data_IF_623622379621
#
_entry.id   IF_623622379621
#
_cell.length_a   1.000
_cell.length_b   1.000
_cell.length_c   1.000
_cell.angle_alpha   90.00
_cell.angle_beta   90.00
_cell.angle_gamma   90.00
#
_symmetry.space_group_name_H-M   'P 1'
#
loop_
_entity.id
_entity.type
_entity.pdbx_description
1 polymer ?
#
# COMPACT_ATOMS: atom_id res chain seq x y z
N UNK A 1 0.44 -0.87 -10.40
CA UNK A 1 -0.77 0.25 -9.72
C UNK A 1 -1.42 0.66 -10.96
N UNK A 2 -3.00 0.06 -10.84
CA UNK A 2 -4.05 0.87 -12.09
C UNK A 2 -4.72 1.32 -11.37
N UNK A 3 -5.29 2.79 -11.99
CA UNK A 3 -6.24 3.07 -11.01
C UNK A 3 -7.43 3.21 -12.22
N UNK A 4 -8.55 2.87 -12.00
CA UNK A 4 -9.92 2.84 -12.34
C UNK A 4 -10.90 3.69 -12.11
N UNK A 5 -10.96 4.73 -12.97
CA UNK A 5 -11.98 5.87 -12.63
C UNK A 5 -13.38 5.89 -13.11
N UNK A 6 -13.81 4.85 -13.78
CA UNK A 6 -15.37 4.72 -14.14
C UNK A 6 -15.57 3.14 -14.13
N UNK A 7 -16.66 2.71 -14.29
CA UNK A 7 -17.20 1.24 -14.39
C UNK A 7 -16.48 0.53 -15.76
N UNK A 8 -15.55 0.14 -16.02
CA UNK A 8 -14.86 -0.73 -16.59
C UNK A 8 -15.36 -2.28 -16.43
N UNK A 9 -15.72 -2.76 -17.22
CA UNK A 9 -16.32 -4.08 -17.16
C UNK A 9 -14.56 -5.02 -17.85
N UNK A 10 -13.96 -5.27 -16.39
CA UNK A 10 -12.88 -6.31 -16.79
C UNK A 10 -12.90 -7.87 -16.53
N UNK A 11 -13.31 -8.54 -17.36
CA UNK A 11 -13.11 -9.67 -17.52
C UNK A 11 -12.54 -10.54 -15.94
N UNK A 12 -13.20 -11.35 -15.01
CA UNK A 12 -12.18 -11.59 -13.48
C UNK A 12 -10.61 -11.63 -14.35
N UNK A 13 -10.99 -12.92 -15.71
CA UNK A 13 -9.67 -13.53 -15.89
C UNK A 13 -8.28 -12.59 -16.48
N UNK A 14 -8.88 -11.24 -17.19
CA UNK A 14 -8.03 -10.16 -17.70
C UNK A 14 -7.27 -9.39 -16.41
N UNK A 15 -8.39 -9.75 -14.92
CA UNK A 15 -7.68 -8.71 -13.90
C UNK A 15 -6.85 -9.64 -13.30
N UNK A 16 -7.09 -10.76 -13.32
CA UNK A 16 -6.25 -11.88 -13.02
C UNK A 16 -4.77 -12.12 -13.16
N UNK A 17 -4.78 -11.95 -14.25
CA UNK A 17 -3.46 -12.30 -15.51
C UNK A 17 -2.84 -10.61 -15.32
N UNK A 18 -3.39 -9.61 -15.12
CA UNK A 18 -2.44 -8.52 -15.44
C UNK A 18 -2.28 -7.74 -14.51
N UNK A 19 -2.98 -7.55 -13.37
CA UNK A 19 -2.44 -6.62 -12.57
C UNK A 19 -2.87 -7.35 -10.62
N UNK A 20 -1.38 -6.81 -10.32
CA UNK A 20 -1.60 -7.05 -8.72
C UNK A 20 -2.45 -6.51 -7.62
N UNK A 21 -2.42 -5.07 -8.13
CA UNK A 21 -2.87 -4.35 -7.06
C UNK A 21 -4.18 -3.14 -8.39
N UNK A 22 -4.97 -3.04 -7.94
CA UNK A 22 -5.95 -1.83 -8.11
C UNK A 22 -6.85 -0.92 -7.33
N UNK A 23 -6.83 0.11 -8.07
CA UNK A 23 -7.82 1.25 -7.52
C UNK A 23 -8.80 1.75 -7.62
N UNK A 24 -9.92 1.36 -7.28
CA UNK A 24 -11.40 2.23 -7.64
C UNK A 24 -11.62 3.51 -6.77
N UNK A 25 -11.58 4.46 -7.89
CA UNK A 25 -11.67 6.12 -7.22
C UNK A 25 -13.16 6.34 -7.09
N UNK A 26 -13.92 5.80 -7.29
CA UNK A 26 -15.27 6.77 -7.23
C UNK A 26 -15.57 6.19 -6.09
N UNK A 27 -15.39 4.37 -6.08
CA UNK A 27 -15.80 3.65 -4.75
C UNK A 27 -14.97 3.52 -3.82
N UNK A 28 -13.32 4.41 -3.80
CA UNK A 28 -12.80 4.60 -2.71
C UNK A 28 -12.44 2.99 -2.16
N UNK A 29 -12.06 2.54 -2.95
CA UNK A 29 -11.77 0.80 -2.98
C UNK A 29 -10.07 0.54 -3.27
N UNK A 30 -9.68 -0.39 -2.20
CA UNK A 30 -8.08 -0.61 -3.20
C UNK A 30 -8.18 -2.20 -3.20
N UNK A 31 -8.23 -3.07 -4.10
CA UNK A 31 -7.98 -4.58 -4.35
C UNK A 31 -6.28 -4.89 -4.50
N UNK A 32 -5.80 -5.81 -3.90
CA UNK A 32 -4.97 -6.15 -3.95
C UNK A 32 -4.64 -8.18 -4.05
N UNK A 33 -4.00 -8.43 -5.12
CA UNK A 33 -4.13 -10.03 -5.42
C UNK A 33 -2.74 -10.36 -4.93
N UNK A 34 -2.65 -11.57 -4.04
CA UNK A 34 -1.80 -12.30 -4.02
C UNK A 34 -1.67 -13.88 -3.87
N UNK A 35 -0.48 -14.34 -4.32
CA UNK A 35 -1.16 -16.10 -4.03
C UNK A 35 -2.16 -16.47 -3.40
N UNK A 36 -3.41 -17.03 -3.83
CA UNK A 36 -4.48 -17.48 -3.99
C UNK A 36 -5.54 -16.63 -2.41
N UNK A 37 -4.71 -15.53 -2.36
CA UNK A 37 -5.78 -14.40 -1.49
C UNK A 37 -6.05 -13.33 -2.56
N UNK A 38 -7.41 -12.66 -2.48
CA UNK A 38 -7.42 -10.74 -2.55
C UNK A 38 -7.69 -10.52 -1.20
N UNK A 39 -7.04 -9.37 -1.40
CA UNK A 39 -7.29 -8.04 -0.28
C UNK A 39 -8.10 -7.12 -0.72
N UNK A 40 -9.18 -6.89 -0.22
CA UNK A 40 -9.95 -5.54 -0.37
C UNK A 40 -10.17 -4.59 1.03
N UNK A 41 -9.80 -3.37 0.76
CA UNK A 41 -9.89 -2.36 1.84
C UNK A 41 -10.76 -0.99 1.09
N UNK A 42 -11.43 -0.61 2.07
CA UNK A 42 -12.16 0.56 1.80
C UNK A 42 -11.33 1.90 2.07
N UNK A 43 -11.00 2.76 1.58
CA UNK A 43 -9.95 3.75 1.47
C UNK A 43 -10.43 5.37 1.75
N UNK A 44 -12.11 5.20 1.92
CA UNK A 44 -12.51 6.53 2.42
C UNK A 44 -12.17 7.61 4.04
N UNK A 45 -11.45 6.68 4.74
CA UNK A 45 -10.22 6.80 5.67
C UNK A 45 -9.06 7.05 5.77
N UNK A 46 -8.33 6.30 4.44
CA UNK A 46 -7.29 6.10 3.89
C UNK A 46 -6.28 7.32 4.69
N UNK A 47 -4.90 7.08 5.15
CA UNK A 47 -4.14 7.78 5.37
C UNK A 47 -4.88 9.51 6.51
N UNK A 48 -5.72 9.28 7.31
CA UNK A 48 -5.94 9.77 8.08
C UNK A 48 -5.81 9.57 9.80
N UNK A 49 -5.34 10.25 9.92
CA UNK A 49 -4.52 9.63 11.73
C UNK A 49 -5.64 9.70 12.61
N UNK A 50 -5.65 8.33 13.82
CA UNK A 50 -6.83 8.26 14.61
C UNK A 50 -7.81 7.08 13.91
N UNK A 51 -7.61 7.22 12.40
CA UNK A 51 -8.71 6.34 12.06
C UNK A 51 -8.22 4.99 11.77
N UNK A 52 -9.26 4.12 11.49
CA UNK A 52 -9.29 2.75 10.55
C UNK A 52 -9.53 2.36 9.59
N UNK A 53 -9.21 1.44 9.14
CA UNK A 53 -9.79 1.35 7.24
C UNK A 53 -10.18 -0.48 7.43
N UNK A 54 -11.09 -0.43 7.05
CA UNK A 54 -11.87 -2.25 6.89
C UNK A 54 -11.70 -2.35 6.27
N UNK A 55 -10.63 -3.70 6.16
CA UNK A 55 -9.93 -4.74 4.78
C UNK A 55 -10.61 -6.25 5.28
N UNK A 56 -10.73 -7.05 4.35
CA UNK A 56 -11.57 -7.82 3.56
C UNK A 56 -10.37 -8.94 3.00
N UNK A 57 -9.94 -9.86 3.47
CA UNK A 57 -9.25 -10.92 2.66
C UNK A 57 -9.73 -12.50 2.30
N UNK A 58 -10.05 -12.48 1.07
CA UNK A 58 -11.10 -13.43 0.44
C UNK A 58 -9.60 -14.72 0.03
N UNK A 59 -9.56 -15.45 0.67
CA UNK A 59 -8.84 -16.93 0.91
C UNK A 59 -9.07 -17.76 -0.46
N UNK A 60 -8.98 -18.36 -1.36
CA UNK A 60 -8.83 -18.69 -2.75
C UNK A 60 -9.09 -19.88 -1.76
N UNK A 61 -10.44 -20.76 -2.20
CA UNK A 61 -10.26 -22.42 -1.99
C UNK A 61 -10.05 -23.03 -3.00
N UNK A 62 -10.54 -22.27 -4.28
CA UNK A 62 -10.46 -23.15 -5.48
C UNK A 62 -9.67 -21.93 -6.51
N UNK A 63 -9.32 -22.58 -7.38
CA UNK A 63 -8.41 -21.79 -8.37
C UNK A 63 -9.36 -20.33 -8.36
N UNK A 64 -8.95 -19.03 -8.39
CA UNK A 64 -9.51 -17.90 -8.66
C UNK A 64 -10.86 -17.75 -7.97
N UNK A 65 -10.95 -18.54 -7.22
CA UNK A 65 -12.66 -18.54 -6.55
C UNK A 65 -12.73 -17.10 -5.59
N UNK A 66 -12.29 -16.26 -5.21
CA UNK A 66 -12.35 -15.16 -4.81
C UNK A 66 -12.76 -14.02 -5.84
N UNK A 67 -11.79 -13.91 -6.86
CA UNK A 67 -12.03 -13.24 -8.35
C UNK A 67 -13.50 -13.52 -8.81
N UNK A 68 -13.91 -14.75 -8.81
CA UNK A 68 -15.07 -15.27 -9.27
C UNK A 68 -16.02 -14.78 -8.34
N UNK A 69 -16.04 -14.92 -7.07
CA UNK A 69 -16.88 -14.31 -6.37
C UNK A 69 -17.49 -13.20 -6.57
N UNK A 70 -16.24 -11.81 -6.56
CA UNK A 70 -16.27 -10.56 -6.76
C UNK A 70 -16.73 -10.56 -7.96
N UNK A 71 -16.55 -11.01 -9.17
CA UNK A 71 -16.98 -10.75 -10.59
C UNK A 71 -18.32 -11.21 -10.64
N UNK A 72 -18.97 -11.90 -10.04
CA UNK A 72 -20.28 -12.50 -10.06
C UNK A 72 -20.86 -11.47 -9.60
N UNK A 73 -20.82 -10.62 -8.62
CA UNK A 73 -21.46 -9.59 -8.20
C UNK A 73 -20.62 -8.03 -8.97
N UNK A 74 -20.41 -8.09 -10.09
CA UNK A 74 -20.09 -7.31 -10.51
C UNK A 74 -19.09 -6.10 -10.49
N UNK A 75 -18.73 -6.41 -9.34
CA UNK A 75 -17.29 -5.59 -8.52
C UNK A 75 -18.88 -4.14 -7.92
N UNK A 76 -19.48 -4.78 -7.29
CA UNK A 76 -20.37 -3.57 -6.95
C UNK A 76 -20.18 -3.69 -5.09
N UNK A 77 -18.88 -2.54 -4.83
CA UNK A 77 -18.19 -2.52 -3.84
C UNK A 77 -18.95 -1.78 -2.81
N UNK A 78 -19.94 -1.23 -2.81
CA UNK A 78 -20.78 -1.30 -2.07
C UNK A 78 -21.86 -1.67 -1.35
N UNK A 79 -22.57 -2.95 -2.11
CA UNK A 79 -23.19 -4.33 -1.95
C UNK A 79 -22.33 -5.12 -1.12
N UNK A 80 -20.65 -5.29 -2.21
CA UNK A 80 -19.86 -6.24 -1.44
C UNK A 80 -19.66 -6.18 -0.14
N UNK A 81 -19.27 -4.81 0.46
CA UNK A 81 -18.90 -4.35 1.84
C UNK A 81 -20.07 -4.66 2.71
N UNK A 82 -21.16 -4.06 2.39
CA UNK A 82 -22.51 -4.26 2.90
C UNK A 82 -22.76 -5.55 3.38
N UNK A 83 -22.71 -6.88 2.20
CA UNK A 83 -22.94 -8.11 2.37
C UNK A 83 -21.43 -8.75 3.55
N UNK A 84 -20.26 -8.21 3.42
CA UNK A 84 -19.52 -8.78 4.12
C UNK A 84 -19.38 -8.35 5.36
N UNK A 85 -20.10 -6.84 5.93
CA UNK A 85 -19.93 -6.48 7.04
C UNK A 85 -21.21 -7.06 7.69
N UNK A 86 -22.03 -7.50 7.23
CA UNK A 86 -23.67 -8.15 7.36
C UNK A 86 -23.23 -9.61 8.58
N UNK A 87 -21.85 -10.36 8.31
CA UNK A 87 -21.78 -11.76 8.56
C UNK A 87 -21.40 -11.86 10.27
N UNK A 88 -21.80 -13.04 10.77
CA UNK A 88 -21.68 -13.18 11.73
C UNK A 88 -20.15 -13.12 12.81
N UNK A 89 -19.60 -11.91 12.39
CA UNK A 89 -18.07 -11.55 13.14
C UNK A 89 -17.85 -11.82 14.49
N UNK A 90 -17.23 -12.95 14.82
CA UNK A 90 -17.03 -13.01 16.54
C UNK A 90 -16.42 -11.67 16.87
N UNK A 91 -17.14 -11.52 18.61
CA UNK A 91 -16.44 -10.41 19.24
C UNK A 91 -15.33 -9.97 19.81
N UNK A 92 -14.11 -11.17 19.41
CA UNK A 92 -12.81 -10.99 19.84
C UNK A 92 -12.04 -11.71 18.66
N UNK A 93 -10.74 -10.85 19.13
CA UNK A 93 -9.82 -10.92 18.68
C UNK A 93 -9.39 -12.51 18.49
N UNK A 94 -9.94 -13.55 18.15
CA UNK A 94 -9.12 -14.65 17.04
C UNK A 94 -8.95 -14.19 15.77
N UNK A 95 -7.05 -14.02 15.42
CA UNK A 95 -7.20 -13.47 14.54
C UNK A 95 -7.36 -14.77 12.81
N UNK A 96 -7.70 -15.28 13.29
CA UNK A 96 -8.10 -17.00 12.63
C UNK A 96 -9.62 -16.92 12.33
N UNK A 97 -10.70 -16.32 12.59
CA UNK A 97 -11.77 -16.72 12.64
C UNK A 97 -12.23 -16.46 11.43
N UNK A 98 -12.21 -17.15 9.80
CA UNK A 98 -12.70 -17.07 8.47
C UNK A 98 -13.95 -17.72 8.82
N UNK A 99 -14.98 -16.83 7.54
CA UNK A 99 -16.14 -17.10 7.78
C UNK A 99 -15.81 -17.10 6.21
N UNK A 100 -16.94 -18.85 6.06
CA UNK A 100 -17.20 -19.23 4.82
C UNK A 100 -17.99 -18.64 3.96
N UNK A 101 -17.51 -17.95 2.53
CA UNK A 101 -18.55 -17.43 1.52
C UNK A 101 -18.66 -18.06 0.29
N UNK A 102 -19.37 -18.89 -0.28
CA UNK A 102 -19.65 -19.22 -1.19
C UNK A 102 -17.97 -19.80 -1.94
N UNK A 103 -17.38 -20.58 -1.31
CA UNK A 103 -15.82 -21.19 -1.55
C UNK A 103 -15.04 -19.95 -1.52
N UNK A 104 -14.94 -19.39 -0.87
CA UNK A 104 -14.23 -18.61 -0.19
C UNK A 104 -13.77 -18.50 1.52
N UNK A 105 -12.88 -18.11 1.77
CA UNK A 105 -12.74 -18.21 3.36
C UNK A 105 -12.40 -16.78 3.43
N UNK A 106 -13.18 -15.47 4.04
CA UNK A 106 -13.38 -14.31 4.27
C UNK A 106 -12.50 -13.87 5.48
N UNK A 107 -11.77 -13.29 5.53
CA UNK A 107 -11.24 -13.00 7.18
C UNK A 107 -11.58 -11.13 7.03
N UNK A 108 -11.64 -10.54 8.61
CA UNK A 108 -11.66 -9.61 8.38
C UNK A 108 -10.53 -8.56 9.61
N UNK A 109 -10.08 -7.39 9.06
CA UNK A 109 -9.27 -6.93 9.86
C UNK A 109 -9.59 -5.32 9.67
N UNK A 110 -8.93 -4.54 11.02
CA UNK A 110 -9.07 -3.29 10.87
C UNK A 110 -7.91 -2.70 10.65
N UNK A 111 -7.26 -2.21 9.90
CA UNK A 111 -6.32 -1.49 9.84
C UNK A 111 -6.13 -0.21 9.70
N UNK A 112 -4.88 0.54 10.50
CA UNK A 112 -4.99 1.72 10.90
C UNK A 112 -4.45 2.36 9.82
N UNK A 113 -5.72 3.43 9.64
CA UNK A 113 -5.78 3.83 8.37
C UNK A 113 -4.11 5.10 7.90
N UNK A 114 -3.76 5.19 8.87
CA UNK A 114 -1.88 6.23 8.44
C UNK A 114 -1.12 4.75 7.87
N UNK A 115 -1.59 3.33 8.08
CA UNK A 115 -0.83 2.65 7.19
C UNK A 115 -1.54 1.94 5.87
N UNK A 116 -2.86 2.76 5.39
CA UNK A 116 -2.95 2.48 4.49
C UNK A 116 -3.18 3.40 3.25
N UNK A 117 -2.26 2.92 2.13
CA UNK A 117 -2.04 4.35 0.64
C UNK A 117 -3.33 4.04 -0.04
N UNK A 118 -3.75 5.72 -0.05
CA UNK A 118 -4.92 5.55 -1.25
C UNK A 118 -4.30 7.30 -2.10
N UNK A 119 -4.23 6.82 -3.46
CA UNK A 119 -4.04 7.41 -4.69
C UNK A 119 -4.43 8.50 -4.21
N UNK A 120 -6.21 8.82 -3.72
CA UNK A 120 -6.70 9.68 -4.10
C UNK A 120 -6.75 10.60 -2.79
N UNK A 121 -6.82 10.20 -1.99
CA UNK A 121 -6.22 11.43 -0.33
C UNK A 121 -5.05 12.32 0.29
N UNK A 122 -4.16 12.02 -1.25
CA UNK A 122 -2.92 12.75 -1.24
C UNK A 122 -3.53 14.22 -0.37
N UNK A 123 -4.09 15.09 -0.48
CA UNK A 123 -4.17 16.18 -0.09
C UNK A 123 -4.79 16.39 1.74
N UNK A 124 -4.66 15.08 2.16
CA UNK A 124 -5.06 15.01 3.72
C UNK A 124 -3.67 14.89 4.07
N UNK A 125 -2.53 14.89 3.72
CA UNK A 125 -1.16 14.77 3.71
C UNK A 125 -0.10 15.97 3.74
N UNK A 126 -0.64 17.47 4.49
CA UNK A 126 0.13 18.45 4.28
C UNK A 126 1.86 18.40 4.39
N UNK A 127 2.16 19.22 3.51
CA UNK A 127 3.83 19.55 3.09
C UNK A 127 4.07 19.73 4.81
N UNK A 128 5.62 19.85 4.72
CA UNK A 128 6.48 20.33 5.71
C UNK A 128 6.52 22.05 5.67
N UNK A 129 6.54 22.46 6.49
CA UNK A 129 6.82 23.86 6.66
C UNK A 129 8.06 24.68 6.87
N UNK A 130 9.08 23.98 7.62
CA UNK A 130 10.32 23.93 7.25
C UNK A 130 10.77 22.34 7.99
N UNK A 131 12.34 22.54 7.82
CA UNK A 131 13.06 21.24 8.07
C UNK A 131 12.97 20.99 9.50
N UNK A 132 12.36 19.43 9.45
CA UNK A 132 12.58 18.91 10.70
C UNK A 132 13.98 18.83 11.41
N UNK A 133 14.33 19.01 12.67
CA UNK A 133 15.43 19.15 13.39
C UNK A 133 15.73 17.51 13.40
N UNK A 134 15.05 17.03 14.02
CA UNK A 134 15.11 15.26 13.82
C UNK A 134 13.66 14.47 12.94
N UNK A 135 14.86 13.88 11.80
CA UNK A 135 13.62 13.25 10.88
C UNK A 135 13.02 11.93 11.38
N UNK A 136 11.78 11.44 11.24
CA UNK A 136 11.30 10.41 11.46
C UNK A 136 10.19 9.81 10.18
N UNK A 137 9.74 8.45 10.01
CA UNK A 137 9.47 7.92 8.73
C UNK A 137 7.96 8.60 8.70
N UNK A 138 7.35 9.20 9.33
CA UNK A 138 6.01 10.61 9.30
C UNK A 138 6.51 11.78 8.64
N UNK A 139 7.87 12.67 8.58
CA UNK A 139 8.39 13.64 8.29
C UNK A 139 9.14 12.82 6.56
N UNK A 140 9.45 11.62 6.25
CA UNK A 140 9.83 11.39 5.17
C UNK A 140 8.52 11.39 4.03
N UNK A 141 7.75 10.48 4.83
CA UNK A 141 6.44 10.41 4.00
C UNK A 141 5.83 11.89 3.49
N UNK A 142 5.76 12.45 4.35
CA UNK A 142 5.15 14.12 4.13
C UNK A 142 5.95 14.35 2.93
N UNK A 143 7.45 14.50 3.19
CA UNK A 143 8.09 15.29 2.36
C UNK A 143 8.00 14.70 0.67
N UNK A 144 8.14 13.25 0.27
CA UNK A 144 7.68 12.37 -0.44
C UNK A 144 6.58 12.85 -1.56
N UNK A 145 5.61 12.63 0.10
CA UNK A 145 3.97 12.51 -1.05
C UNK A 145 3.92 14.24 -1.43
N UNK A 146 4.28 15.70 -0.70
CA UNK A 146 3.86 16.52 -1.39
C UNK A 146 5.02 16.72 -2.47
N UNK A 147 6.15 16.03 -2.79
CA UNK A 147 7.34 16.43 -3.54
C UNK A 147 8.36 17.35 -3.19
N UNK A 148 8.51 17.62 -2.24
CA UNK A 148 9.35 18.54 -1.54
C UNK A 148 10.88 17.57 -1.46
N UNK A 149 11.13 16.93 -2.51
CA UNK A 149 13.04 16.53 -1.93
C UNK A 149 13.62 16.68 -3.21
N UNK A 150 14.57 16.26 -3.15
CA UNK A 150 15.69 16.12 -4.63
C UNK A 150 16.43 14.42 -4.72
N UNK A 151 16.91 13.92 -5.76
CA UNK A 151 17.77 13.21 -6.03
C UNK A 151 17.21 11.72 -5.50
N UNK A 152 16.08 12.13 -5.44
CA UNK A 152 15.06 10.66 -4.52
C UNK A 152 15.92 9.10 -5.25
N UNK A 153 17.07 8.34 -4.48
CA UNK A 153 17.93 7.56 -4.78
C UNK A 153 17.84 5.82 -4.05
N UNK A 154 18.05 4.91 -4.48
CA UNK A 154 18.59 3.87 -4.24
C UNK A 154 19.94 3.85 -3.71
N UNK A 155 20.74 4.10 -2.82
CA UNK A 155 22.47 3.46 -2.40
C UNK A 155 22.50 2.00 -1.96
N UNK A 156 21.66 0.91 -1.77
CA UNK A 156 22.46 -0.16 -2.56
C UNK A 156 21.33 -1.13 -1.18
N UNK A 157 21.40 -2.01 -1.89
CA UNK A 157 20.09 -3.18 -2.01
C UNK A 157 20.97 -4.63 -1.87
N UNK A 158 20.43 -5.28 -0.68
CA UNK A 158 21.72 -6.20 0.32
C UNK A 158 20.98 -7.45 0.11
N UNK A 159 21.32 -8.81 -0.29
CA UNK A 159 20.62 -10.07 0.16
C UNK A 159 22.14 -10.96 0.74
N UNK A 160 21.54 -12.29 1.08
CA UNK A 160 22.40 -13.25 1.08
C UNK A 160 23.22 -13.87 -0.24
N UNK A 161 22.84 -13.37 -1.57
CA UNK A 161 23.38 -13.53 -2.91
C UNK A 161 23.80 -12.56 -3.67
N UNK A 162 24.72 -12.56 -2.68
CA UNK A 162 25.86 -11.12 -2.68
C UNK A 162 26.56 -10.66 -4.52
N UNK A 163 26.73 -12.08 -5.18
CA UNK A 163 26.87 -11.97 -6.79
C UNK A 163 25.80 -11.61 -7.80
N UNK A 164 24.63 -11.80 -7.07
CA UNK A 164 23.58 -11.57 -7.90
C UNK A 164 23.14 -9.79 -7.23
N UNK A 165 23.63 -9.52 -5.91
CA UNK A 165 23.51 -8.71 -6.46
C UNK A 165 24.49 -7.10 -6.98
N UNK A 166 25.97 -7.87 -6.68
CA UNK A 166 26.71 -7.00 -7.53
C UNK A 166 26.21 -7.26 -9.33
N UNK A 167 25.69 -7.93 -9.32
CA UNK A 167 25.32 -8.25 -11.40
C UNK A 167 23.91 -7.04 -11.54
N UNK A 168 23.05 -6.99 -10.30
CA UNK A 168 22.12 -5.51 -10.51
C UNK A 168 23.10 -4.61 -9.93
N UNK A 169 23.70 -3.82 -9.79
CA UNK A 169 24.57 -3.16 -9.06
C UNK A 169 24.10 -2.60 -7.86
N UNK A 170 23.33 -3.83 -6.79
CA UNK A 170 22.90 -3.57 -5.16
C UNK A 170 21.91 -2.77 -5.97
N UNK A 171 21.14 -2.79 -7.25
CA UNK A 171 19.46 -2.07 -7.15
C UNK A 171 19.82 -0.29 -7.23
N UNK A 172 21.50 -0.10 -7.08
CA UNK A 172 21.56 1.26 -7.08
C UNK A 172 20.98 2.31 -7.81
N UNK A 173 20.57 3.51 -7.71
CA UNK A 173 19.95 4.46 -8.70
C UNK A 173 18.59 5.16 -8.25
N UNK A 174 18.34 5.99 -9.22
CA UNK A 174 16.76 6.81 -9.34
C UNK A 174 16.33 6.47 -8.54
N UNK A 175 15.42 6.38 -7.92
CA UNK A 175 13.64 5.90 -7.44
C UNK A 175 12.89 6.99 -8.20
N UNK A 176 12.40 6.17 -9.56
CA UNK A 176 11.50 7.14 -10.30
C UNK A 176 10.29 7.56 -9.56
N UNK A 177 9.13 6.81 -9.13
CA UNK A 177 8.59 6.75 -8.46
C UNK A 177 8.59 7.03 -6.68
N UNK A 178 8.39 8.37 -6.29
CA UNK A 178 8.39 8.84 -4.90
C UNK A 178 6.61 8.23 -4.32
N UNK A 179 5.82 7.84 -5.33
CA UNK A 179 4.60 7.27 -4.36
C UNK A 179 4.45 5.90 -4.23
N UNK A 180 5.47 5.58 -4.86
CA UNK A 180 5.27 3.64 -4.94
C UNK A 180 6.51 3.78 -3.61
N UNK A 181 7.51 4.48 -3.75
CA UNK A 181 8.53 4.38 -2.32
C UNK A 181 7.94 4.63 -1.16
N UNK A 182 6.92 5.74 -0.91
CA UNK A 182 6.39 5.99 0.01
C UNK A 182 5.19 5.35 0.33
N UNK A 183 4.53 4.64 -0.48
CA UNK A 183 4.02 3.61 -0.22
C UNK A 183 4.23 2.29 0.60
N UNK A 184 5.49 2.17 0.29
CA UNK A 184 6.16 0.81 0.75
C UNK A 184 6.73 1.22 1.92
N UNK A 185 6.89 2.34 2.35
CA UNK A 185 6.89 2.59 3.45
C UNK A 185 6.07 2.80 4.90
N UNK A 186 4.93 3.10 3.77
CA UNK A 186 3.39 3.51 4.78
C UNK A 186 2.79 2.19 5.10
N UNK A 187 2.81 1.46 4.47
CA UNK A 187 2.08 0.11 4.49
C UNK A 187 2.73 -0.99 5.24
N UNK A 188 4.24 -0.94 4.86
CA UNK A 188 4.88 -2.11 5.71
C UNK A 188 6.09 -0.95 6.25
N UNK A 189 5.97 -0.81 7.37
CA UNK A 189 6.72 0.45 8.37
C UNK A 189 7.90 -0.30 9.37
N UNK A 190 7.58 -1.49 9.42
CA UNK A 190 8.43 -2.73 10.19
C UNK A 190 9.97 -2.28 9.91
N UNK A 191 11.16 -2.10 10.58
CA UNK A 191 12.20 -2.02 9.84
C UNK A 191 12.90 -1.35 9.29
N UNK A 192 11.75 0.08 8.77
CA UNK A 192 12.18 1.39 8.60
C UNK A 192 13.01 2.16 10.19
N UNK A 193 13.49 2.61 9.35
CA UNK A 193 14.32 4.05 10.36
C UNK A 193 15.01 5.13 9.44
N UNK A 194 15.06 6.27 9.67
CA UNK A 194 15.48 7.29 9.14
C UNK A 194 16.97 8.54 10.02
N UNK A 195 17.83 8.53 9.17
CA UNK A 195 18.83 9.02 9.70
C UNK A 195 18.90 10.37 8.89
N UNK A 196 19.55 11.40 9.34
CA UNK A 196 19.60 12.85 8.83
C UNK A 196 21.23 12.87 8.72
N UNK A 197 22.03 13.24 7.54
CA UNK A 197 23.20 13.83 7.16
C UNK A 197 23.45 14.66 6.87
N UNK A 198 24.47 15.51 6.19
CA UNK A 198 24.58 16.70 6.61
C UNK A 198 24.06 17.53 5.64
N UNK A 199 23.59 17.21 4.36
CA UNK A 199 22.54 17.39 3.22
C UNK A 199 21.83 16.70 2.89
N UNK A 200 21.35 15.51 3.01
CA UNK A 200 20.88 14.09 3.15
C UNK A 200 20.04 13.76 3.93
N UNK A 201 18.86 13.30 3.42
CA UNK A 201 17.92 12.80 4.35
C UNK A 201 17.85 10.76 4.42
N UNK A 202 18.34 9.82 4.96
CA UNK A 202 18.74 8.92 4.57
C UNK A 202 17.35 7.64 5.43
N UNK A 203 16.95 7.13 4.34
CA UNK A 203 15.78 6.04 4.71
C UNK A 203 16.09 4.79 4.52
N UNK A 204 16.36 3.66 5.04
CA UNK A 204 16.76 2.55 5.34
C UNK A 204 15.78 1.57 5.79
N UNK A 205 15.81 0.19 5.19
CA UNK A 205 15.02 -0.62 6.14
C UNK A 205 16.08 -1.56 6.50
N UNK A 206 16.02 -2.19 7.98
CA UNK A 206 16.84 -2.96 8.53
C UNK A 206 18.22 -2.60 7.72
N UNK A 207 18.96 -3.43 7.62
CA UNK A 207 20.97 -3.35 7.56
C UNK A 207 21.40 -3.35 6.00
N UNK A 208 20.58 -3.92 4.94
CA UNK A 208 20.00 -4.29 3.68
C UNK A 208 19.39 -3.47 2.31
N UNK A 209 18.52 -2.39 2.77
CA UNK A 209 17.92 -1.54 1.88
C UNK A 209 18.39 0.01 2.22
N UNK A 210 19.30 0.34 1.70
CA UNK A 210 19.63 2.12 1.85
C UNK A 210 19.19 2.71 1.11
N UNK A 211 18.28 3.92 1.04
CA UNK A 211 17.79 4.94 0.68
C UNK A 211 18.61 6.65 0.39
N UNK A 212 17.85 7.54 0.06
CA UNK A 212 18.40 8.65 0.42
C UNK A 212 17.52 10.04 -0.86
N UNK A 213 17.49 10.58 0.31
CA UNK A 213 16.60 11.98 -0.48
C UNK A 213 17.69 13.01 -0.40
N UNK A 214 17.53 14.47 -1.24
CA UNK A 214 18.10 15.61 -0.48
C UNK A 214 16.74 16.65 -0.26
N UNK A 215 16.25 17.04 1.01
CA UNK A 215 15.29 17.47 1.09
C UNK A 215 15.16 19.26 0.56
N UNK A 216 13.83 19.08 -0.06
CA UNK A 216 13.76 20.93 -0.43
C UNK A 216 12.54 21.61 -0.51
N UNK A 217 12.85 22.00 0.17
CA UNK A 217 10.68 22.70 0.68
C UNK A 217 10.56 23.31 0.03
N UNK A 218 10.91 24.15 -1.16
CA UNK A 218 10.28 24.65 -2.16
C UNK A 218 10.09 23.70 -3.29
N UNK A 219 10.07 21.87 -2.96
CA UNK A 219 10.30 20.92 -3.93
C UNK A 219 8.32 21.19 -4.44
N UNK A 220 7.54 20.82 -5.81
CA UNK A 220 6.29 20.81 -6.12
C UNK A 220 5.99 19.49 -6.02
N UNK A 221 5.05 18.79 -5.74
CA UNK A 221 4.10 17.63 -6.19
C UNK A 221 3.98 18.02 -7.59
#
# INVERSE_FOLDING_TARGET
MKIISKEQKMAPIDICNSFEELYFEEQQVKMKRSQGQVRITDLSEAMKSGRQCRSYSLNDTEECGALNWLSSRSFDWPLIFAGLGALPWADRFREFDAIEVEGAKVYMEDVKAIRVYSPFNLAVIKPLKEEPKKWTLRHVLRALLNGQFKELRCDGQYSDDYAGDAARNFGRGEIANARAFARRIMESPSGWWTHSGENSVSVCCHHFDSNSFVFDLMGKA
#
